data_IF_751713805081
#
_entry.id   IF_751713805081
#
_cell.length_a   1.000
_cell.length_b   1.000
_cell.length_c   1.000
_cell.angle_alpha   90.00
_cell.angle_beta   90.00
_cell.angle_gamma   90.00
#
_symmetry.space_group_name_H-M   'P 1'
#
loop_
_entity.id
_entity.type
_entity.pdbx_description
1 polymer ?
#
# COMPACT_ATOMS: atom_id res chain seq x y z
N UNK A 1 19.45 -1.10 -11.98
CA UNK A 1 19.60 -2.77 -12.82
C UNK A 1 20.12 -3.61 -11.79
N UNK A 2 20.26 -3.59 -10.78
CA UNK A 2 20.61 -4.92 -9.51
C UNK A 2 19.77 -5.44 -9.03
N UNK A 3 18.65 -4.92 -8.94
CA UNK A 3 17.43 -5.13 -7.57
C UNK A 3 16.58 -6.84 -8.74
N UNK A 4 16.42 -5.83 -10.38
CA UNK A 4 15.55 -6.91 -11.28
C UNK A 4 16.58 -8.14 -11.54
N UNK A 5 17.88 -8.15 -11.31
CA UNK A 5 18.89 -9.70 -11.39
C UNK A 5 18.99 -10.57 -10.07
N UNK A 6 18.84 -9.77 -8.81
CA UNK A 6 18.33 -10.22 -7.47
C UNK A 6 16.52 -11.18 -7.60
N UNK A 7 15.89 -10.58 -7.83
CA UNK A 7 14.52 -11.02 -8.23
C UNK A 7 14.19 -12.33 -8.98
N UNK A 8 15.39 -12.01 -10.14
CA UNK A 8 14.89 -13.48 -10.97
C UNK A 8 15.56 -14.30 -10.33
N UNK A 9 16.55 -14.53 -9.48
CA UNK A 9 17.16 -15.74 -8.54
C UNK A 9 16.52 -16.10 -7.59
N UNK A 10 15.67 -15.40 -7.03
CA UNK A 10 14.73 -15.66 -5.83
C UNK A 10 13.49 -16.24 -6.18
N UNK A 11 13.10 -16.41 -7.73
CA UNK A 11 11.95 -16.74 -8.46
C UNK A 11 12.51 -18.12 -9.44
N UNK A 12 13.41 -18.73 -9.40
CA UNK A 12 13.93 -19.57 -10.62
C UNK A 12 13.19 -21.07 -10.11
N UNK A 13 12.41 -21.04 -8.86
CA UNK A 13 12.05 -22.31 -8.82
C UNK A 13 10.29 -22.09 -9.31
N UNK A 14 9.53 -20.83 -10.02
CA UNK A 14 8.60 -21.07 -10.52
C UNK A 14 8.87 -20.87 -12.49
N UNK A 15 8.54 -22.44 -12.51
CA UNK A 15 8.54 -22.61 -13.76
C UNK A 15 7.32 -22.43 -14.84
N UNK A 16 7.12 -21.37 -15.83
CA UNK A 16 6.61 -20.84 -16.53
C UNK A 16 5.74 -19.91 -15.82
N UNK A 17 6.39 -18.91 -15.54
CA UNK A 17 5.86 -17.49 -14.87
C UNK A 17 6.34 -16.27 -15.54
N UNK A 18 5.80 -15.31 -16.38
CA UNK A 18 6.14 -14.23 -16.97
C UNK A 18 6.30 -13.53 -15.79
N UNK A 19 7.28 -12.30 -15.89
CA UNK A 19 7.25 -11.14 -15.08
C UNK A 19 7.18 -9.68 -15.55
N UNK A 20 6.29 -9.18 -15.24
CA UNK A 20 5.74 -7.92 -15.47
C UNK A 20 6.06 -6.62 -14.75
N UNK A 21 6.75 -6.08 -15.25
CA UNK A 21 7.13 -4.62 -14.39
C UNK A 21 6.25 -3.65 -14.86
N UNK A 22 5.85 -2.77 -13.86
CA UNK A 22 4.97 -1.62 -13.90
C UNK A 22 5.51 -0.93 -13.22
N UNK A 23 5.41 0.85 -14.02
CA UNK A 23 5.61 1.56 -13.13
C UNK A 23 4.60 2.46 -12.96
N UNK A 24 4.69 3.37 -11.95
CA UNK A 24 3.20 4.28 -11.74
C UNK A 24 2.90 5.13 -11.99
N UNK A 25 1.57 4.39 -12.49
CA UNK A 25 0.51 4.88 -13.42
C UNK A 25 -0.16 3.82 -14.62
N UNK A 26 1.10 2.89 -14.77
CA UNK A 26 0.70 1.62 -15.57
C UNK A 26 -0.09 1.02 -15.16
N UNK A 27 -1.20 -0.27 -16.05
CA UNK A 27 -1.54 -1.68 -16.06
C UNK A 27 -1.67 -2.11 -16.75
N UNK A 28 -2.18 -3.27 -15.98
CA UNK A 28 -2.18 -4.73 -16.90
C UNK A 28 -3.39 -5.67 -16.41
N UNK A 29 -3.98 -6.15 -17.89
CA UNK A 29 -5.06 -6.95 -17.21
C UNK A 29 -4.39 -8.51 -17.43
N UNK A 30 -5.20 -9.46 -16.66
CA UNK A 30 -4.58 -10.92 -16.82
C UNK A 30 -6.20 -11.42 -17.09
N UNK A 31 -6.84 -12.04 -17.63
CA UNK A 31 -8.45 -12.38 -17.59
C UNK A 31 -9.22 -11.09 -17.55
N UNK A 32 -9.67 -11.15 -16.03
CA UNK A 32 -10.96 -10.54 -15.84
C UNK A 32 -10.22 -10.00 -14.82
N UNK A 33 -9.15 -9.72 -14.11
CA UNK A 33 -8.05 -9.06 -13.35
C UNK A 33 -7.47 -7.76 -13.72
N UNK A 34 -8.07 -6.42 -13.21
CA UNK A 34 -7.09 -5.73 -13.62
C UNK A 34 -6.18 -5.06 -12.97
N UNK A 35 -4.58 -4.99 -12.66
CA UNK A 35 -3.23 -4.41 -11.65
C UNK A 35 -3.50 -3.37 -12.54
N UNK A 36 -3.18 -2.20 -11.27
CA UNK A 36 -2.73 -0.43 -11.68
C UNK A 36 -1.56 -0.29 -10.55
N UNK A 37 -0.40 -0.08 -10.97
CA UNK A 37 0.43 0.33 -10.28
C UNK A 37 0.33 1.87 -9.72
N UNK A 38 0.70 1.89 -8.35
CA UNK A 38 -0.20 3.54 -7.87
C UNK A 38 1.69 4.18 -7.59
N UNK A 39 1.52 5.29 -7.45
CA UNK A 39 2.97 5.77 -6.44
C UNK A 39 2.81 5.43 -4.88
N UNK A 40 4.12 5.04 -4.16
CA UNK A 40 4.27 4.93 -3.47
C UNK A 40 5.47 5.50 -2.77
N UNK A 41 5.63 6.99 -1.57
CA UNK A 41 7.08 7.39 -1.65
C UNK A 41 6.39 8.28 -0.12
N UNK A 42 7.73 8.86 0.38
CA UNK A 42 7.67 9.48 1.34
C UNK A 42 7.84 11.16 0.91
N UNK A 43 6.89 12.31 1.55
CA UNK A 43 7.27 13.55 1.51
C UNK A 43 7.68 14.15 2.58
N UNK A 44 7.72 13.97 4.06
CA UNK A 44 8.29 14.32 5.31
C UNK A 44 9.29 13.55 5.13
N UNK A 45 9.23 12.40 5.64
CA UNK A 45 10.25 11.36 6.49
C UNK A 45 11.54 11.55 5.79
N UNK A 46 12.86 11.54 6.42
CA UNK A 46 13.59 11.02 5.49
C UNK A 46 14.50 10.48 6.44
N UNK A 47 15.83 10.10 5.88
CA UNK A 47 16.94 9.24 6.45
C UNK A 47 17.80 10.49 7.08
N UNK A 48 19.24 10.54 7.83
CA UNK A 48 19.95 11.33 8.15
C UNK A 48 20.17 12.10 7.06
N UNK A 49 20.49 11.49 5.98
CA UNK A 49 21.31 11.90 4.89
C UNK A 49 20.71 13.23 3.79
N UNK A 50 19.03 13.19 4.80
CA UNK A 50 17.94 14.01 3.42
C UNK A 50 17.38 13.28 2.84
N UNK A 51 17.74 12.40 2.32
CA UNK A 51 16.62 11.48 1.27
C UNK A 51 15.34 10.91 2.03
N UNK A 52 14.55 10.97 1.76
CA UNK A 52 13.00 10.46 1.28
C UNK A 52 13.22 8.99 1.72
N UNK A 53 13.03 8.02 2.81
CA UNK A 53 12.84 6.92 3.18
C UNK A 53 12.52 5.68 1.67
N UNK A 54 11.88 6.19 1.22
CA UNK A 54 11.21 5.98 -0.21
C UNK A 54 10.54 7.00 -1.04
N UNK A 55 11.76 6.89 -1.88
CA UNK A 55 11.94 8.15 -2.99
C UNK A 55 10.37 7.79 -3.93
N UNK A 56 9.84 8.98 -4.39
CA UNK A 56 8.79 9.51 -5.26
C UNK A 56 9.24 8.62 -6.76
N UNK A 57 8.48 7.62 -7.26
CA UNK A 57 8.62 6.95 -8.89
C UNK A 57 9.24 5.69 -8.49
N UNK A 58 9.89 5.22 -7.12
CA UNK A 58 10.83 4.30 -7.52
C UNK A 58 9.84 3.07 -6.70
N UNK A 59 8.76 3.37 -5.56
CA UNK A 59 8.06 2.68 -5.09
C UNK A 59 6.76 2.47 -5.75
N UNK A 60 5.88 0.97 -5.60
CA UNK A 60 4.60 1.13 -5.71
C UNK A 60 3.86 0.70 -4.91
N UNK A 61 2.53 1.10 -5.07
CA UNK A 61 1.31 0.44 -4.47
C UNK A 61 0.50 -0.43 -5.14
N UNK A 62 -0.29 -0.89 -5.50
CA UNK A 62 -1.41 -1.71 -6.31
C UNK A 62 -2.70 -1.26 -5.82
N UNK A 63 -3.51 -1.25 -6.94
CA UNK A 63 -5.07 -1.65 -7.40
C UNK A 63 -5.29 -2.53 -7.68
N UNK A 64 -5.98 -3.68 -7.23
CA UNK A 64 -6.04 -5.14 -7.67
C UNK A 64 -7.87 -4.98 -8.19
N UNK A 65 -8.74 -5.16 -9.36
CA UNK A 65 -9.86 -4.78 -9.65
C UNK A 65 -10.34 -6.34 -10.39
N UNK A 66 -11.26 -6.75 -10.12
CA UNK A 66 -12.29 -8.03 -10.91
C UNK A 66 -13.63 -7.45 -10.88
N UNK A 67 -14.63 -6.32 -11.83
CA UNK A 67 -15.87 -6.11 -12.29
C UNK A 67 -15.60 -4.96 -11.10
N UNK A 68 -16.49 -4.70 -10.31
CA UNK A 68 -16.84 -3.41 -9.41
C UNK A 68 -15.72 -3.71 -8.28
N UNK A 69 -15.15 -5.15 -7.83
CA UNK A 69 -14.38 -5.33 -6.69
C UNK A 69 -13.13 -4.68 -6.80
N UNK A 70 -12.59 -4.00 -5.46
CA UNK A 70 -11.53 -2.89 -5.74
C UNK A 70 -10.81 -3.37 -4.10
N UNK A 71 -9.15 -4.00 -4.46
CA UNK A 71 -8.54 -4.25 -3.52
C UNK A 71 -7.45 -3.19 -3.62
N UNK A 72 -6.57 -2.85 -2.37
CA UNK A 72 -5.70 -2.00 -2.63
C UNK A 72 -4.70 -1.91 -1.76
N UNK A 73 -3.18 -1.82 -2.29
CA UNK A 73 -2.09 -2.22 -1.49
C UNK A 73 -1.58 -0.98 -1.55
N UNK A 74 -1.12 -0.35 -0.59
CA UNK A 74 -0.83 1.00 -0.37
C UNK A 74 0.66 1.10 -0.92
N UNK A 75 1.71 -0.22 -0.36
CA UNK A 75 3.27 -0.14 -0.63
C UNK A 75 4.11 1.09 0.71
N UNK A 76 4.83 0.97 0.65
CA UNK A 76 5.42 1.78 1.45
C UNK A 76 5.52 3.17 1.49
N UNK A 77 4.16 4.18 1.81
CA UNK A 77 4.28 5.10 1.78
C UNK A 77 3.57 6.25 2.84
N UNK A 78 3.35 7.46 3.02
CA UNK A 78 2.99 8.66 3.59
C UNK A 78 1.63 8.71 2.78
N UNK A 79 1.07 9.55 4.06
CA UNK A 79 -0.28 10.07 3.28
C UNK A 79 -0.31 11.01 2.73
N UNK A 80 -0.80 10.49 0.81
CA UNK A 80 -0.15 11.10 -0.58
C UNK A 80 -1.42 11.28 -1.37
N UNK A 81 -1.32 12.74 -2.00
CA UNK A 81 -2.60 12.92 -2.40
C UNK A 81 -2.97 11.94 -3.76
N UNK A 82 -2.09 10.84 -4.57
CA UNK A 82 -2.10 9.65 -4.73
C UNK A 82 -3.21 8.63 -4.46
N UNK A 83 -3.52 8.73 -3.21
CA UNK A 83 -3.97 7.62 -2.56
C UNK A 83 -5.59 7.93 -2.69
N UNK A 84 -6.14 9.06 -3.59
CA UNK A 84 -7.36 9.50 -3.99
C UNK A 84 -7.62 8.11 -5.16
N UNK A 85 -6.97 7.58 -5.95
CA UNK A 85 -7.20 6.45 -6.77
C UNK A 85 -8.19 5.60 -5.70
N UNK A 86 -7.43 4.92 -4.80
CA UNK A 86 -8.09 4.34 -4.01
C UNK A 86 -9.35 4.39 -2.96
N UNK A 87 -9.98 5.10 -3.17
CA UNK A 87 -11.40 5.97 -2.65
C UNK A 87 -12.42 4.67 -2.77
N UNK A 88 -13.27 4.27 -1.77
CA UNK A 88 -14.09 3.36 -2.50
C UNK A 88 -14.19 1.99 -1.98
N UNK A 89 -12.50 1.74 -2.05
CA UNK A 89 -12.05 0.26 -2.11
C UNK A 89 -12.66 -0.41 -0.93
N UNK A 90 -12.95 -2.06 -1.76
CA UNK A 90 -13.27 -3.24 -1.19
C UNK A 90 -12.73 -3.21 0.35
N UNK A 91 -11.28 -3.01 -0.31
CA UNK A 91 -10.22 -4.05 0.92
C UNK A 91 -9.51 -2.92 0.65
N UNK A 92 -8.64 -2.37 1.56
CA UNK A 92 -7.62 -1.61 1.95
C UNK A 92 -6.36 -1.87 2.99
N UNK A 93 -5.02 -2.38 2.42
CA UNK A 93 -3.91 -2.63 3.11
C UNK A 93 -3.09 -1.34 3.18
N UNK A 94 -2.68 -0.40 4.58
CA UNK A 94 -2.30 0.83 4.65
C UNK A 94 -1.03 0.44 5.75
N UNK A 95 0.59 1.07 5.33
CA UNK A 95 1.21 0.95 6.44
C UNK A 95 1.07 1.68 7.65
N UNK A 96 1.54 1.39 8.49
CA UNK A 96 1.86 2.18 9.76
C UNK A 96 2.89 1.81 10.78
N UNK A 97 3.81 2.33 9.88
CA UNK A 97 4.97 2.20 10.92
C UNK A 97 6.24 3.43 10.50
N UNK A 98 6.41 4.46 11.56
CA UNK A 98 7.23 5.21 12.09
C UNK A 98 8.98 4.33 12.15
N UNK A 99 9.99 5.43 11.56
CA UNK A 99 9.50 6.58 10.76
C UNK A 99 9.41 6.22 9.06
N UNK A 100 9.06 5.03 8.66
CA UNK A 100 9.11 4.87 7.64
C UNK A 100 8.02 5.19 6.62
N UNK A 101 6.92 4.68 7.63
CA UNK A 101 5.85 5.23 6.33
C UNK A 101 4.24 6.44 7.04
N UNK A 102 3.24 5.90 7.26
CA UNK A 102 2.30 6.70 8.39
C UNK A 102 2.62 6.75 9.85
N UNK A 103 2.25 7.73 10.55
CA UNK A 103 1.52 7.61 11.64
C UNK A 103 0.58 7.28 12.22
N UNK A 104 -0.12 6.94 13.17
CA UNK A 104 -1.66 6.93 13.71
C UNK A 104 -2.29 7.89 13.11
N UNK A 105 -1.86 9.08 13.04
CA UNK A 105 -2.84 10.27 12.75
C UNK A 105 -3.15 10.00 11.02
N UNK A 106 -1.87 10.04 10.49
CA UNK A 106 -1.90 9.89 9.10
C UNK A 106 -2.56 8.16 8.75
N UNK A 107 -2.38 7.73 9.20
CA UNK A 107 -3.12 6.27 8.79
C UNK A 107 -4.54 6.45 8.77
N UNK A 108 -4.86 7.43 10.13
CA UNK A 108 -6.40 7.35 10.58
C UNK A 108 -6.74 8.22 9.27
N UNK A 109 -6.13 9.08 8.80
CA UNK A 109 -6.47 10.47 7.84
C UNK A 109 -6.29 9.70 6.73
N UNK A 110 -5.48 8.99 6.17
CA UNK A 110 -5.51 7.84 4.65
C UNK A 110 -6.80 7.46 4.58
N UNK A 111 -6.76 6.27 5.95
CA UNK A 111 -8.11 5.50 6.03
C UNK A 111 -9.95 6.26 5.46
N UNK A 112 -9.59 7.42 6.56
CA UNK A 112 -10.99 7.93 6.31
C UNK A 112 -10.91 9.21 4.77
N UNK A 113 -10.02 9.04 4.11
CA UNK A 113 -9.81 9.84 3.09
C UNK A 113 -10.31 8.73 1.71
N UNK A 114 -9.63 7.88 1.87
CA UNK A 114 -9.94 6.46 0.69
C UNK A 114 -11.16 5.88 1.50
N UNK A 115 -11.75 5.74 2.59
CA UNK A 115 -12.90 4.93 2.85
C UNK A 115 -13.23 3.16 2.39
N UNK A 116 -12.15 2.66 2.74
CA UNK A 116 -12.20 1.52 2.39
C UNK A 116 -13.16 0.70 2.85
N UNK A 117 -14.13 -0.57 3.17
CA UNK A 117 -15.15 -1.31 3.42
C UNK A 117 -14.50 -1.99 4.68
N UNK A 118 -13.17 -2.69 4.11
CA UNK A 118 -12.53 -3.65 4.94
C UNK A 118 -11.29 -2.75 5.01
N UNK A 119 -10.57 -2.59 6.11
CA UNK A 119 -9.69 -2.00 6.24
C UNK A 119 -8.22 -2.90 7.08
N UNK A 120 -6.95 -3.07 6.85
CA UNK A 120 -5.84 -4.09 7.29
C UNK A 120 -4.58 -3.21 7.73
N UNK A 121 -4.15 -2.33 8.51
CA UNK A 121 -3.17 -2.12 8.76
C UNK A 121 -2.16 -3.29 8.64
N UNK A 122 -0.68 -2.68 7.64
CA UNK A 122 0.44 -3.37 7.83
C UNK A 122 1.26 -2.64 8.19
N UNK A 123 2.50 -3.68 8.43
CA UNK A 123 4.07 -2.64 8.51
C UNK A 123 4.16 -2.52 9.77
N UNK A 124 3.00 -2.84 10.73
CA UNK A 124 3.22 -2.42 12.13
C UNK A 124 3.76 -3.38 13.02
N UNK A 125 4.52 -2.41 14.29
CA UNK A 125 5.44 -3.42 15.33
C UNK A 125 4.30 -3.12 16.32
N UNK A 126 3.65 -1.79 17.03
CA UNK A 126 2.51 -2.03 17.85
C UNK A 126 1.31 -1.15 17.49
N UNK A 127 0.30 -1.48 17.46
CA UNK A 127 -1.09 -1.02 17.29
C UNK A 127 -2.26 -0.91 18.42
N UNK A 128 -2.93 0.49 18.95
CA UNK A 128 -4.36 -0.14 19.47
C UNK A 128 -5.45 0.48 18.63
N UNK A 129 -5.93 -0.91 18.64
CA UNK A 129 -6.98 -1.01 17.58
C UNK A 129 -7.97 -0.13 18.24
N UNK A 130 -8.32 0.29 19.48
CA UNK A 130 -9.16 0.76 19.95
C UNK A 130 -8.96 2.20 20.31
N UNK A 131 -8.33 2.52 20.02
CA UNK A 131 -7.46 4.35 19.62
C UNK A 131 -8.26 4.46 17.82
N UNK A 132 -7.69 3.37 17.33
CA UNK A 132 -7.62 3.55 16.21
C UNK A 132 -9.29 3.60 15.57
N UNK A 133 -9.93 2.60 15.97
CA UNK A 133 -11.65 2.55 15.75
C UNK A 133 -12.26 3.44 16.20
N UNK A 134 -12.09 4.50 17.17
CA UNK A 134 -12.49 5.79 17.40
C UNK A 134 -12.66 6.34 16.85
N UNK A 135 -11.50 6.67 15.72
CA UNK A 135 -11.27 7.87 14.82
C UNK A 135 -11.49 7.11 13.84
N UNK A 136 -11.90 6.43 12.86
CA UNK A 136 -12.64 5.65 11.45
C UNK A 136 -14.00 6.46 11.58
N UNK A 137 -14.21 6.73 10.46
CA UNK A 137 -15.69 7.43 9.38
C UNK A 137 -16.45 6.14 10.11
N UNK A 138 -17.52 6.09 9.84
CA UNK A 138 -18.66 4.93 10.11
C UNK A 138 -18.28 4.50 8.60
N UNK A 139 -18.56 2.84 8.52
CA UNK A 139 -18.68 1.83 7.26
C UNK A 139 -17.12 1.68 7.16
N UNK A 140 -16.38 2.03 7.96
CA UNK A 140 -14.68 1.14 7.79
C UNK A 140 -14.75 0.02 8.72
N UNK A 141 -14.25 -1.41 8.24
CA UNK A 141 -14.46 -2.63 9.97
C UNK A 141 -12.81 -2.62 9.81
N UNK A 142 -12.08 -2.33 11.10
CA UNK A 142 -10.48 -2.33 10.78
C UNK A 142 -10.19 -3.64 11.69
N UNK A 143 -9.39 -4.87 10.90
CA UNK A 143 -8.69 -5.88 10.93
C UNK A 143 -7.44 -5.74 11.36
N UNK A 144 -7.36 -6.52 12.58
CA UNK A 144 -5.91 -6.23 13.20
C UNK A 144 -4.99 -7.77 13.13
N UNK A 145 -5.46 -9.00 13.28
CA UNK A 145 -5.40 -9.94 13.47
C UNK A 145 -4.49 -10.53 12.21
N UNK A 146 -3.04 -11.33 12.67
CA UNK A 146 -2.47 -11.61 11.82
C UNK A 146 -1.20 -10.80 11.18
N UNK A 147 -1.60 -9.67 11.13
CA UNK A 147 -1.25 -8.48 10.09
C UNK A 147 0.94 -7.87 10.49
N UNK A 148 0.62 -8.58 11.89
CA UNK A 148 1.88 -8.08 12.69
C UNK A 148 2.86 -8.73 12.07
N UNK A 149 4.35 -7.77 11.59
CA UNK A 149 5.56 -8.00 10.93
C UNK A 149 6.57 -8.71 12.13
#
# INVERSE_FOLDING_TARGET
>A
STNLKNMKKTISCIRHCSIEVLENGQSISCGTLNITATPAYNINRKRSNGQPFHIKGEGNGYILSIGSFKLFFAGDTEFIPELSVAKGADIAFLPKNLPYTMSDEEFIEAANFIKPKNLFPIHYFEIDPAAIRKSLLPGISLYVEGMQV
#
